data_IF_456761062757
#
_entry.id   IF_456761062757
#
_cell.length_a   1.000
_cell.length_b   1.000
_cell.length_c   1.000
_cell.angle_alpha   90.00
_cell.angle_beta   90.00
_cell.angle_gamma   90.00
#
_symmetry.space_group_name_H-M   'P 1'
#
loop_
_entity.id
_entity.type
_entity.pdbx_description
1 polymer ?
#
# COMPACT_ATOMS: atom_id res chain seq x y z
N UNK A 1 -13.49 14.41 14.25
CA UNK A 1 -14.23 14.19 12.61
C UNK A 1 -13.99 12.95 12.34
N UNK A 2 -15.08 11.70 11.81
CA UNK A 2 -14.28 10.30 11.28
C UNK A 2 -13.56 10.59 9.59
N UNK A 3 -13.18 9.85 9.33
CA UNK A 3 -12.87 9.57 7.82
C UNK A 3 -14.01 9.93 6.56
N UNK A 4 -15.00 8.77 6.96
CA UNK A 4 -16.43 9.10 6.19
C UNK A 4 -16.88 10.85 5.85
N UNK A 5 -16.89 11.11 7.31
CA UNK A 5 -17.68 12.79 7.63
C UNK A 5 -16.38 13.58 6.69
N UNK A 6 -15.13 13.17 6.56
CA UNK A 6 -14.01 14.25 5.75
C UNK A 6 -14.58 13.96 4.41
N UNK A 7 -14.57 13.09 3.69
CA UNK A 7 -14.62 12.25 2.09
C UNK A 7 -15.81 12.95 1.93
N UNK A 8 -16.90 12.80 3.01
CA UNK A 8 -18.05 13.86 2.50
C UNK A 8 -18.25 15.23 2.64
N UNK A 9 -17.59 15.51 3.35
CA UNK A 9 -17.09 17.11 3.31
C UNK A 9 -16.20 17.40 2.14
N UNK A 10 -15.17 16.74 1.43
CA UNK A 10 -14.18 16.88 0.43
C UNK A 10 -15.26 16.84 -1.01
N UNK A 11 -16.29 16.06 -0.95
CA UNK A 11 -16.78 15.53 -1.95
C UNK A 11 -17.88 17.10 -2.26
N UNK A 12 -18.52 17.69 -1.52
CA UNK A 12 -19.46 18.83 -0.95
C UNK A 12 -18.50 20.07 -1.45
N UNK A 13 -17.52 20.03 -1.46
CA UNK A 13 -16.50 21.52 -0.83
C UNK A 13 -15.19 20.90 -1.31
N UNK A 14 -14.76 20.63 -2.58
CA UNK A 14 -13.53 20.22 -3.24
C UNK A 14 -12.36 21.17 -2.98
N UNK A 15 -11.47 20.94 -2.01
CA UNK A 15 -10.28 21.62 -2.44
C UNK A 15 -8.90 20.69 -2.39
N UNK A 16 -7.64 21.62 -2.35
CA UNK A 16 -6.46 20.66 -1.92
C UNK A 16 -6.59 20.76 -0.23
N UNK A 17 -6.89 21.74 0.20
CA UNK A 17 -6.91 21.74 1.56
C UNK A 17 -7.60 20.05 2.23
N UNK A 18 -8.44 20.06 1.83
CA UNK A 18 -9.38 18.92 2.21
C UNK A 18 -8.79 17.77 1.54
N UNK A 19 -8.01 17.52 0.57
CA UNK A 19 -7.17 16.07 0.09
C UNK A 19 -6.43 16.05 1.45
N UNK A 20 -5.86 17.17 1.55
CA UNK A 20 -4.71 17.02 2.92
C UNK A 20 -5.22 16.66 4.15
N UNK A 21 -6.20 17.16 4.76
CA UNK A 21 -6.90 16.87 5.40
C UNK A 21 -7.36 14.78 5.85
N UNK A 22 -7.62 14.54 4.31
CA UNK A 22 -8.43 13.20 4.22
C UNK A 22 -6.85 13.10 4.63
N UNK A 23 -6.08 12.61 3.68
CA UNK A 23 -4.21 11.92 3.63
C UNK A 23 -4.11 11.54 4.95
N UNK A 24 -4.00 12.82 5.37
CA UNK A 24 -3.70 12.97 7.26
C UNK A 24 -4.61 12.43 8.23
N UNK A 25 -5.94 12.07 8.06
CA UNK A 25 -6.59 11.14 8.61
C UNK A 25 -6.77 9.64 7.94
N UNK A 26 -5.92 9.57 7.02
CA UNK A 26 -5.85 8.13 6.58
C UNK A 26 -5.28 7.30 7.54
N UNK A 27 -5.31 5.70 7.67
CA UNK A 27 -4.38 5.30 8.46
C UNK A 27 -2.74 5.87 7.91
N UNK A 28 -1.94 5.21 8.57
CA UNK A 28 -0.35 5.20 8.99
C UNK A 28 -0.06 4.05 8.35
N UNK A 29 -0.63 2.96 9.08
CA UNK A 29 -0.21 1.62 9.12
C UNK A 29 -0.99 0.36 9.14
N UNK A 30 -0.64 -0.92 8.61
CA UNK A 30 -1.40 -1.76 7.92
C UNK A 30 -2.29 -2.35 9.31
N UNK A 31 -1.56 -2.25 10.63
CA UNK A 31 -2.84 -2.28 11.49
C UNK A 31 -3.49 -1.07 11.44
N UNK A 32 -3.76 0.15 11.69
CA UNK A 32 -5.25 1.21 11.48
C UNK A 32 -5.40 0.91 10.34
N UNK A 33 -5.37 0.41 9.02
CA UNK A 33 -6.01 0.03 8.03
C UNK A 33 -6.92 -1.25 8.45
N UNK A 34 -6.11 -2.28 8.86
CA UNK A 34 -7.46 -3.14 9.08
C UNK A 34 -7.99 -3.06 9.99
N UNK A 35 -7.73 -1.84 11.06
CA UNK A 35 -8.98 -1.32 11.88
C UNK A 35 -10.27 -0.51 11.27
N UNK A 36 -9.88 -0.52 10.20
CA UNK A 36 -10.89 0.95 9.60
C UNK A 36 -11.11 0.13 8.67
N UNK A 37 -10.81 -0.80 7.78
CA UNK A 37 -11.35 -1.40 6.16
C UNK A 37 -11.12 -2.97 6.51
N UNK A 38 -10.56 -3.62 7.25
CA UNK A 38 -10.47 -5.17 7.30
C UNK A 38 -11.52 -5.83 8.09
N UNK A 39 -11.57 -7.09 8.09
CA UNK A 39 -12.53 -7.65 8.05
C UNK A 39 -11.97 -9.24 9.15
N UNK A 40 -12.76 -9.69 10.56
CA UNK A 40 -11.94 -10.09 11.79
C UNK A 40 -13.28 -10.77 11.72
N UNK A 41 -12.94 -12.24 11.67
CA UNK A 41 -13.81 -13.68 11.88
C UNK A 41 -14.93 -13.54 13.17
N UNK A 42 -14.13 -12.45 14.24
CA UNK A 42 -15.08 -12.96 15.69
C UNK A 42 -15.84 -11.51 15.79
N UNK A 43 -15.01 -10.53 15.14
CA UNK A 43 -15.52 -8.87 15.41
C UNK A 43 -16.80 -8.56 13.68
N UNK A 44 -16.06 -9.40 13.18
CA UNK A 44 -17.32 -8.79 11.79
C UNK A 44 -16.34 -7.69 10.69
N UNK A 45 -17.15 -6.98 10.11
CA UNK A 45 -16.21 -5.96 9.84
C UNK A 45 -15.91 -4.70 10.14
N UNK A 46 -15.26 -4.36 9.68
CA UNK A 46 -14.55 -2.70 10.79
C UNK A 46 -15.14 -1.91 9.97
N UNK A 47 -15.47 -0.65 11.15
CA UNK A 47 -16.81 0.00 10.22
C UNK A 47 -16.54 0.93 8.66
N UNK A 48 -15.79 1.05 7.99
CA UNK A 48 -15.46 1.29 6.81
C UNK A 48 -15.03 0.15 6.08
N UNK A 49 -15.16 -1.00 6.53
CA UNK A 49 -15.18 -1.94 5.83
C UNK A 49 -16.00 -1.97 4.09
N UNK A 50 -17.75 -1.78 4.03
CA UNK A 50 -17.94 -1.56 2.93
C UNK A 50 -18.20 -0.17 1.76
N UNK A 51 -17.39 0.73 2.62
CA UNK A 51 -16.90 1.82 2.43
C UNK A 51 -15.44 2.14 1.74
N UNK A 52 -15.05 1.08 1.46
CA UNK A 52 -13.51 0.99 1.52
C UNK A 52 -12.56 2.01 0.19
N UNK A 53 -13.84 1.02 -1.15
CA UNK A 53 -13.29 0.87 -2.50
C UNK A 53 -13.32 2.79 -2.70
N UNK A 54 -14.38 3.19 -2.28
CA UNK A 54 -14.77 5.03 -2.34
C UNK A 54 -13.94 5.36 -1.33
N UNK A 55 -13.05 5.06 -0.10
CA UNK A 55 -12.14 5.96 0.84
C UNK A 55 -10.81 5.18 -0.20
N UNK A 56 -10.29 4.24 -0.33
CA UNK A 56 -9.43 3.87 -1.11
C UNK A 56 -9.15 4.99 -2.40
N UNK A 57 -9.72 5.10 -3.46
CA UNK A 57 -9.99 5.69 -4.73
C UNK A 57 -9.86 7.73 -4.21
N UNK A 58 -10.55 8.40 -3.27
CA UNK A 58 -9.69 9.24 -3.19
C UNK A 58 -8.88 9.40 -2.12
N UNK A 59 -7.61 8.61 -1.69
CA UNK A 59 -6.80 8.02 -1.16
C UNK A 59 -5.86 8.66 -2.03
N UNK A 60 -6.20 7.68 -3.21
CA UNK A 60 -5.15 7.96 -4.16
C UNK A 60 -5.24 8.98 -4.80
N UNK A 61 -6.07 9.65 -5.14
CA UNK A 61 -6.35 11.28 -5.57
C UNK A 61 -5.71 12.28 -4.45
N UNK A 62 -5.47 11.79 -3.31
CA UNK A 62 -5.06 12.66 -2.42
C UNK A 62 -3.30 13.25 -2.82
N UNK A 63 -2.65 12.26 -3.71
CA UNK A 63 -1.51 12.23 -4.30
C UNK A 63 -1.39 13.42 -5.35
N UNK A 64 -2.21 14.13 -5.93
CA UNK A 64 -2.37 15.16 -6.60
C UNK A 64 -2.00 16.62 -5.71
N UNK A 65 -2.48 16.65 -4.67
CA UNK A 65 -2.75 17.41 -3.07
C UNK A 65 -1.08 17.61 -2.40
N UNK A 66 -0.09 16.39 -2.39
CA UNK A 66 0.94 16.63 -1.70
C UNK A 66 2.43 16.23 -2.35
N UNK A 67 2.72 16.63 -1.71
CA UNK A 67 4.52 15.73 -2.48
C UNK A 67 4.53 14.68 -2.68
N UNK A 68 5.39 13.98 -3.40
CA UNK A 68 5.13 12.97 -3.87
C UNK A 68 5.65 11.56 -2.88
N UNK A 69 6.97 12.68 -2.59
CA UNK A 69 7.69 11.88 -1.16
C UNK A 69 6.79 11.30 0.34
N UNK A 70 5.86 12.36 0.53
CA UNK A 70 5.14 12.31 1.55
C UNK A 70 3.83 10.94 1.67
N UNK A 71 3.83 10.94 0.27
CA UNK A 71 2.70 10.00 -0.75
C UNK A 71 3.30 8.63 -0.49
N UNK A 72 4.46 8.96 -1.09
CA UNK A 72 5.32 7.43 -1.38
C UNK A 72 5.58 6.83 0.61
N UNK A 73 6.13 7.34 1.41
CA UNK A 73 6.26 7.04 2.40
C UNK A 73 5.17 6.85 3.23
N UNK A 74 3.87 6.81 3.07
CA UNK A 74 3.00 6.67 3.51
C UNK A 74 2.73 5.03 3.01
N UNK A 75 2.45 4.91 1.62
CA UNK A 75 2.23 4.18 1.05
C UNK A 75 3.44 2.64 1.36
N UNK A 76 4.59 3.23 1.80
CA UNK A 76 5.75 1.86 2.56
C UNK A 76 5.20 1.96 3.62
N UNK A 77 4.78 3.15 4.77
CA UNK A 77 4.34 3.14 6.25
C UNK A 77 3.07 1.56 6.34
N UNK A 78 2.47 1.81 5.15
CA UNK A 78 1.14 1.04 5.63
C UNK A 78 1.68 -0.33 5.27
N UNK A 79 2.01 -0.58 4.23
CA UNK A 79 2.85 -1.90 3.52
C UNK A 79 3.67 -2.64 3.75
N UNK A 80 4.59 -1.94 4.66
CA UNK A 80 5.96 -2.78 5.22
C UNK A 80 5.46 -3.87 6.33
N UNK A 81 4.24 -3.77 6.73
CA UNK A 81 3.74 -5.09 8.07
C UNK A 81 2.45 -5.55 7.60
N UNK A 82 1.97 -5.70 6.09
CA UNK A 82 0.99 -5.76 5.26
C UNK A 82 1.19 -6.91 4.91
N UNK A 83 -0.14 -8.58 5.31
CA UNK A 83 0.14 -9.72 4.13
C UNK A 83 -0.92 -9.35 3.17
N UNK A 84 -1.36 -10.26 2.55
CA UNK A 84 -2.27 -10.25 0.91
C UNK A 84 -3.52 -10.65 2.10
N UNK A 85 -4.92 -10.47 1.66
CA UNK A 85 -6.31 -10.33 2.43
C UNK A 85 -6.89 -10.01 1.20
N UNK A 86 -8.27 -10.56 1.31
CA UNK A 86 -9.20 -10.04 0.41
C UNK A 86 -9.83 -8.47 0.22
N UNK A 87 -10.41 -8.42 -0.19
CA UNK A 87 -11.60 -7.05 -0.52
C UNK A 87 -10.93 -5.58 -0.41
N UNK A 88 -10.71 -4.83 0.73
CA UNK A 88 -9.84 -3.93 0.88
C UNK A 88 -8.61 -3.56 0.88
N UNK A 89 -7.87 -4.97 1.05
CA UNK A 89 -6.50 -5.11 1.06
C UNK A 89 -5.75 -5.20 -0.08
N UNK A 90 -6.87 -6.32 -0.83
CA UNK A 90 -6.19 -6.77 -2.23
C UNK A 90 -6.31 -5.58 -3.18
N UNK A 91 -7.43 -4.01 -3.16
CA UNK A 91 -7.65 -3.35 -3.84
C UNK A 91 -6.63 -1.86 -3.49
N UNK A 92 -6.11 -1.57 -1.76
CA UNK A 92 -4.78 -1.22 -1.78
C UNK A 92 -3.51 -1.36 -2.36
N UNK A 93 -3.37 -2.77 -2.41
CA UNK A 93 -1.92 -3.26 -2.65
C UNK A 93 -2.23 -3.18 -4.71
N UNK A 94 -3.15 -3.32 -5.35
CA UNK A 94 -2.84 -2.74 -6.76
C UNK A 94 -3.33 -1.94 -6.99
N UNK A 95 -3.70 -0.68 -6.06
CA UNK A 95 -3.66 0.44 -6.51
C UNK A 95 -1.92 0.94 -5.87
N UNK A 96 -1.22 0.97 -4.95
CA UNK A 96 -0.09 0.55 -5.08
C UNK A 96 0.69 0.09 -5.81
N UNK A 97 0.74 -0.62 -6.39
CA UNK A 97 1.47 -1.75 -7.50
C UNK A 97 1.64 -0.34 -8.57
N UNK A 98 0.44 -0.15 -8.68
CA UNK A 98 0.20 0.83 -10.32
C UNK A 98 1.02 2.34 -9.97
N UNK A 99 0.79 2.71 -8.79
CA UNK A 99 1.60 3.63 -8.17
C UNK A 99 2.93 3.68 -8.40
N UNK A 100 3.51 2.52 -7.71
CA UNK A 100 4.73 2.54 -7.33
C UNK A 100 5.35 2.18 -9.06
N UNK A 101 4.97 0.87 -10.43
CA UNK A 101 5.44 1.59 -11.35
C UNK A 101 5.18 2.45 -12.50
N UNK A 102 4.61 3.44 -12.05
CA UNK A 102 4.84 4.74 -12.43
C UNK A 102 5.16 5.70 -11.66
N UNK A 103 6.24 5.69 -10.48
CA UNK A 103 6.80 6.51 -9.76
C UNK A 103 7.93 5.46 -9.19
N UNK A 104 8.90 4.58 -9.62
CA UNK A 104 9.65 3.09 -8.86
C UNK A 104 10.82 3.81 -8.56
N UNK A 105 11.67 5.37 -9.37
CA UNK A 105 12.52 5.57 -8.80
C UNK A 105 12.77 6.16 -7.54
N UNK A 106 11.43 6.48 -7.10
CA UNK A 106 11.57 7.32 -5.48
C UNK A 106 11.06 6.69 -4.85
N UNK A 107 10.18 5.86 -5.44
CA UNK A 107 9.72 4.11 -4.20
C UNK A 107 11.08 3.79 -3.68
N UNK A 108 12.34 3.54 -4.73
CA UNK A 108 13.49 2.68 -4.23
C UNK A 108 14.76 3.77 -3.96
N UNK A 109 14.15 5.05 -4.05
CA UNK A 109 14.83 5.82 -3.14
C UNK A 109 15.14 6.19 -1.71
N UNK A 110 13.16 6.16 -1.69
CA UNK A 110 12.92 6.48 -0.44
C UNK A 110 12.98 4.77 0.35
N UNK A 111 13.14 3.37 -0.02
CA UNK A 111 12.97 2.39 0.44
C UNK A 111 14.71 2.27 0.83
N UNK A 112 15.68 2.31 0.31
CA UNK A 112 16.85 2.29 0.47
C UNK A 112 17.11 3.15 1.74
N UNK A 113 16.15 4.05 2.53
CA UNK A 113 16.48 5.06 3.79
C UNK A 113 15.73 4.34 4.80
N UNK A 114 14.65 2.97 4.76
CA UNK A 114 14.67 2.42 5.56
C UNK A 114 15.37 1.53 6.06
N UNK A 115 14.67 0.26 6.69
CA UNK A 115 15.79 -0.41 7.70
C UNK A 115 15.38 -1.71 7.06
N UNK A 116 16.46 -2.98 7.43
CA UNK A 116 15.96 -4.14 6.04
C UNK A 116 14.67 -4.74 6.28
N UNK A 117 13.96 -4.95 7.31
CA UNK A 117 12.96 -5.61 7.92
C UNK A 117 11.66 -4.75 7.11
N UNK A 118 11.98 -3.71 7.12
CA UNK A 118 10.94 -2.64 6.44
C UNK A 118 10.69 -2.81 4.80
N UNK A 119 11.77 -2.82 4.22
CA UNK A 119 12.24 -3.25 3.32
C UNK A 119 11.81 -4.62 2.45
N UNK A 120 11.87 -5.47 3.47
CA UNK A 120 11.61 -6.48 3.61
C UNK A 120 9.99 -6.83 3.39
N UNK A 121 9.10 -5.90 4.10
CA UNK A 121 7.94 -6.17 5.04
C UNK A 121 6.97 -5.50 3.65
N UNK A 122 7.78 -4.46 2.91
CA UNK A 122 7.49 -3.66 1.50
C UNK A 122 7.07 -5.08 0.80
N UNK A 123 8.29 -5.48 0.57
CA UNK A 123 8.29 -6.34 -0.89
C UNK A 123 7.75 -7.32 -0.48
N UNK A 124 7.26 -8.21 0.41
CA UNK A 124 6.84 -9.63 0.99
C UNK A 124 5.28 -9.00 0.78
N UNK A 125 4.29 -7.78 1.25
CA UNK A 125 2.92 -7.42 0.71
C UNK A 125 3.47 -6.93 -0.74
N UNK A 126 4.48 -6.53 -1.58
CA UNK A 126 3.90 -6.12 -3.07
C UNK A 126 3.92 -7.01 -3.83
N UNK A 127 4.70 -8.58 -3.19
CA UNK A 127 4.91 -9.46 -4.13
C UNK A 127 3.84 -10.50 -3.52
N UNK A 128 3.03 -10.81 -2.26
CA UNK A 128 2.32 -11.71 -1.95
C UNK A 128 0.69 -11.33 -2.47
N UNK A 129 0.70 -12.71 -2.52
CA UNK A 129 -1.07 -12.94 -4.32
C UNK A 129 -1.44 -14.38 -4.00
N UNK A 130 -2.63 -14.64 -3.68
CA UNK A 130 -3.52 -15.96 -3.72
C UNK A 130 -2.31 -17.01 -4.50
N UNK A 131 -2.30 -16.18 -5.64
CA UNK A 131 -1.09 -17.12 -6.83
C UNK A 131 -0.18 -16.22 -7.28
N UNK A 132 0.88 -16.69 -6.77
CA UNK A 132 1.92 -15.68 -7.00
C UNK A 132 2.26 -15.61 -8.63
N UNK A 133 2.45 -13.88 -8.81
CA UNK A 133 2.19 -13.29 -10.14
C UNK A 133 4.03 -13.62 -10.66
N UNK A 134 4.11 -13.94 -11.58
CA UNK A 134 5.70 -14.05 -11.89
C UNK A 134 6.55 -13.28 -13.45
N UNK A 135 5.28 -12.42 -13.89
CA UNK A 135 5.08 -11.36 -14.51
C UNK A 135 5.17 -10.14 -14.10
N UNK A 136 4.74 -9.96 -12.57
CA UNK A 136 4.81 -8.84 -12.09
C UNK A 136 6.55 -8.83 -11.34
N UNK A 137 6.85 -10.52 -11.19
CA UNK A 137 8.19 -10.36 -9.90
C UNK A 137 9.49 -10.07 -10.96
N UNK A 138 9.32 -10.36 -12.38
CA UNK A 138 9.49 -9.92 -13.61
C UNK A 138 10.12 -8.91 -13.88
N UNK A 139 9.21 -8.34 -13.96
CA UNK A 139 9.25 -6.52 -14.18
C UNK A 139 9.81 -5.89 -13.12
N UNK A 140 9.54 -6.52 -11.85
CA UNK A 140 10.09 -5.73 -10.54
C UNK A 140 11.84 -6.01 -10.81
N UNK A 141 12.49 -7.50 -10.98
CA UNK A 141 13.39 -7.83 -10.79
C UNK A 141 14.28 -6.95 -12.35
N UNK A 142 13.63 -6.35 -13.06
CA UNK A 142 14.19 -5.52 -14.08
C UNK A 142 13.80 -3.84 -14.07
N UNK A 143 12.90 -3.46 -13.26
CA UNK A 143 13.15 -1.74 -12.76
C UNK A 143 14.65 -2.48 -11.58
N UNK A 144 14.54 -3.60 -11.18
CA UNK A 144 15.87 -3.90 -9.75
C UNK A 144 17.36 -3.89 -10.42
N UNK A 145 17.24 -4.14 -11.69
CA UNK A 145 18.76 -4.56 -12.50
C UNK A 145 20.11 -3.80 -11.82
N UNK A 146 20.25 -2.62 -11.90
CA UNK A 146 20.88 -2.00 -11.35
C UNK A 146 21.38 -1.61 -9.87
N UNK A 147 20.22 -2.11 -9.26
CA UNK A 147 19.77 -2.00 -8.00
C UNK A 147 20.38 -3.81 -6.88
N UNK A 148 21.27 -3.93 -6.96
CA UNK A 148 21.91 -4.88 -6.25
C UNK A 148 21.41 -5.43 -5.04
N UNK A 149 21.58 -4.88 -3.81
CA UNK A 149 21.15 -4.99 -2.90
C UNK A 149 19.82 -5.50 -2.34
N UNK A 150 19.31 -4.30 -3.69
CA UNK A 150 17.67 -4.00 -3.17
C UNK A 150 16.99 -5.57 -4.62
N UNK A 151 17.92 -5.82 -5.51
CA UNK A 151 17.28 -7.09 -5.88
C UNK A 151 17.47 -8.28 -5.17
N UNK A 152 18.46 -8.55 -4.00
CA UNK A 152 19.24 -9.37 -3.69
C UNK A 152 17.27 -9.36 -2.96
N UNK A 153 17.70 -8.44 -1.71
CA UNK A 153 16.11 -8.66 -0.56
C UNK A 153 15.11 -8.78 -1.13
N UNK A 154 14.59 -8.87 -2.42
CA UNK A 154 13.92 -8.91 -3.34
C UNK A 154 13.69 -10.37 -3.15
N UNK A 155 14.79 -11.05 -4.35
CA UNK A 155 14.76 -12.49 -4.49
C UNK A 155 14.47 -13.05 -3.27
N UNK A 156 15.11 -12.68 -2.14
CA UNK A 156 14.97 -13.63 -1.11
C UNK A 156 13.47 -13.50 -0.34
N UNK A 157 13.13 -12.26 -0.91
CA UNK A 157 11.51 -12.15 -0.31
C UNK A 157 10.29 -13.03 -1.13
N UNK A 158 10.94 -13.07 -2.32
CA UNK A 158 9.92 -13.45 -3.62
C UNK A 158 9.70 -14.98 -3.16
N UNK A 159 10.94 -15.71 -2.70
CA UNK A 159 11.37 -17.28 -2.48
C UNK A 159 10.31 -17.52 -1.02
N UNK A 160 10.05 -16.86 -0.17
CA UNK A 160 9.39 -16.71 1.22
C UNK A 160 8.31 -16.60 0.61
N UNK A 161 7.92 -15.16 -0.23
CA UNK A 161 6.54 -15.76 -0.65
C UNK A 161 5.99 -16.90 -1.71
N UNK A 162 6.81 -17.42 -2.49
CA UNK A 162 6.35 -18.85 -2.99
C UNK A 162 5.81 -19.74 -1.98
N UNK A 163 6.91 -20.09 -1.15
CA UNK A 163 6.87 -21.09 0.01
C UNK A 163 4.93 -21.09 0.79
N UNK A 164 4.83 -19.57 1.26
CA UNK A 164 4.18 -19.13 2.17
C UNK A 164 3.14 -19.62 1.37
N UNK A 165 2.64 -19.43 -0.58
CA UNK A 165 1.38 -19.75 -1.01
C UNK A 165 1.41 -20.97 -1.62
N UNK A 166 1.68 -22.18 -1.38
CA UNK A 166 1.46 -23.02 -1.53
C UNK A 166 0.51 -23.42 -0.89
N UNK A 167 -0.45 -23.64 -1.45
CA UNK A 167 -1.80 -24.68 -1.02
C UNK A 167 -1.97 -25.60 -1.66
#
# INVERSE_FOLDING_TARGET
MNLGSILKECKNHPSTECKKTFFYSFPKTYQEFQKVYGYDDVKGEAPFYSNSEEHLVFFFETSLALKKEVFIDRLISISKDGKWDADSVNSFQDKMRKYFFANSDLFLKLLKNKNENEIKGFWYFFSDEPHFNNEVSKRILKILEKETQMKNVYVDVVEKVKKDNIH
#
